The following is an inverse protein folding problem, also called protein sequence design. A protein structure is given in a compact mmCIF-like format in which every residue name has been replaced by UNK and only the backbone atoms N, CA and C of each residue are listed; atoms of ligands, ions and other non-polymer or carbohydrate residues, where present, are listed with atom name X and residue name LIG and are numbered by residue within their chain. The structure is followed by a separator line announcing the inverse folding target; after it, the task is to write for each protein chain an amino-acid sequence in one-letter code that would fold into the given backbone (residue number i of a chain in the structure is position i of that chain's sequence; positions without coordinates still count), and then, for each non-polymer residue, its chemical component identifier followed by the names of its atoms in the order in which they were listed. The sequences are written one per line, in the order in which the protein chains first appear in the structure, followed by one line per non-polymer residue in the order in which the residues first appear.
data_IF_722269730884
#
_entry.id   IF_722269730884
#
_cell.length_a   1.000
_cell.length_b   1.000
_cell.length_c   1.000
_cell.angle_alpha   90.00
_cell.angle_beta   90.00
_cell.angle_gamma   90.00
#
_symmetry.space_group_name_H-M   'P 1'
#
loop_
_entity.id
_entity.type
_entity.pdbx_description
1 polymer ?
#
# COMPACT_ATOMS: atom_id res chain seq x y z
N UNK A 1 14.87 2.48 -10.91
CA UNK A 1 13.38 2.26 -11.72
C UNK A 1 12.31 2.57 -10.31
N UNK A 2 12.23 1.10 -10.07
CA UNK A 2 10.83 0.59 -9.13
C UNK A 2 10.23 0.85 -8.29
N UNK A 3 11.78 1.66 -7.34
CA UNK A 3 11.44 1.66 -5.87
C UNK A 3 11.36 3.34 -6.12
N UNK A 4 11.84 4.55 -6.80
CA UNK A 4 11.68 5.36 -7.29
C UNK A 4 10.46 6.08 -7.54
N UNK A 5 9.56 5.23 -8.35
CA UNK A 5 7.83 4.92 -8.63
C UNK A 5 7.08 4.89 -7.78
N UNK A 6 7.48 3.94 -6.38
CA UNK A 6 6.57 3.77 -5.54
C UNK A 6 7.16 4.83 -4.27
N UNK A 7 8.11 5.41 -4.56
CA UNK A 7 8.73 7.12 -3.48
C UNK A 7 7.91 7.87 -4.23
N UNK A 8 7.52 8.52 -5.42
CA UNK A 8 6.83 9.00 -5.93
C UNK A 8 5.44 9.16 -5.59
N UNK A 9 4.87 8.16 -5.20
CA UNK A 9 3.33 7.89 -5.13
C UNK A 9 2.59 8.97 -4.22
N UNK A 10 1.68 9.35 -4.58
CA UNK A 10 0.98 9.95 -3.81
C UNK A 10 0.46 9.53 -2.82
N UNK A 11 -0.18 9.54 -1.53
CA UNK A 11 -1.17 9.03 -0.96
C UNK A 11 -2.29 8.59 -1.71
N UNK A 12 -2.51 7.70 -2.02
CA UNK A 12 -3.89 7.22 -2.63
C UNK A 12 -5.13 7.30 -1.66
N UNK A 13 -5.70 8.36 -2.63
CA UNK A 13 -7.22 9.01 -1.80
C UNK A 13 -8.60 8.29 -2.21
N UNK A 14 -8.53 7.34 -3.27
CA UNK A 14 -9.48 6.59 -3.22
C UNK A 14 -8.94 4.70 -3.42
N UNK A 15 -9.78 4.18 -3.75
CA UNK A 15 -10.01 2.50 -3.35
C UNK A 15 -8.75 2.18 -4.42
N UNK A 16 -9.52 2.48 -5.83
CA UNK A 16 -8.43 2.57 -7.05
C UNK A 16 -7.14 2.62 -6.77
N UNK A 17 -6.65 4.09 -6.25
CA UNK A 17 -4.81 3.83 -6.23
C UNK A 17 -4.80 2.91 -5.27
N UNK A 18 -5.52 2.55 -4.12
CA UNK A 18 -5.00 2.09 -2.91
C UNK A 18 -4.31 0.48 -3.51
N UNK A 19 -5.44 0.23 -4.55
CA UNK A 19 -5.65 -1.05 -5.25
C UNK A 19 -4.19 -1.65 -6.15
N UNK A 20 -3.99 -0.53 -6.71
CA UNK A 20 -2.79 0.08 -7.88
C UNK A 20 -1.80 0.04 -6.93
N UNK A 21 -1.36 1.02 -5.72
CA UNK A 21 -0.44 0.73 -4.49
C UNK A 21 -0.32 -0.68 -4.48
N UNK A 22 -0.94 -1.18 -4.25
CA UNK A 22 -1.26 -2.86 -3.30
C UNK A 22 -0.43 -4.15 -4.42
N UNK A 23 -1.44 -3.71 -5.58
CA UNK A 23 -0.59 -4.40 -6.93
C UNK A 23 0.86 -4.31 -6.89
N UNK A 24 1.57 -3.34 -6.96
CA UNK A 24 2.83 -2.70 -6.84
C UNK A 24 3.37 -3.20 -5.68
N UNK A 25 3.09 -2.71 -4.98
CA UNK A 25 3.91 -3.21 -3.39
C UNK A 25 4.01 -4.83 -3.97
N UNK A 26 2.66 -5.80 -3.79
CA UNK A 26 2.97 -6.85 -3.93
C UNK A 26 3.92 -7.75 -5.14
N UNK A 27 3.85 -7.37 -6.34
CA UNK A 27 5.15 -7.29 -7.33
C UNK A 27 6.57 -6.65 -6.72
N UNK A 28 7.04 -6.12 -5.87
CA UNK A 28 7.78 -5.66 -4.97
C UNK A 28 8.75 -6.49 -3.81
N UNK A 29 6.88 -7.15 -3.31
CA UNK A 29 7.47 -7.58 -2.11
C UNK A 29 7.98 -9.34 -2.13
N UNK A 30 8.26 -9.46 -3.60
CA UNK A 30 9.24 -10.52 -4.10
C UNK A 30 10.75 -9.94 -3.62
N UNK A 31 10.92 -8.98 -3.76
CA UNK A 31 12.32 -8.24 -3.46
C UNK A 31 12.71 -8.09 -2.26
N UNK A 32 11.59 -7.19 -1.35
CA UNK A 32 11.66 -6.65 -0.35
C UNK A 32 11.41 -7.34 1.04
N UNK A 33 12.42 -7.38 1.86
CA UNK A 33 12.40 -8.50 3.01
C UNK A 33 11.36 -7.65 3.92
N UNK A 34 10.05 -8.08 4.57
CA UNK A 34 8.93 -8.27 5.60
C UNK A 34 8.42 -6.81 5.35
N UNK A 35 8.62 -6.59 4.02
CA UNK A 35 7.08 -5.40 3.28
C UNK A 35 5.79 -6.24 3.51
N UNK A 36 5.06 -7.55 3.77
CA UNK A 36 4.31 -7.88 4.27
C UNK A 36 3.49 -7.05 5.42
N UNK A 37 4.63 -7.37 6.35
CA UNK A 37 3.83 -6.87 7.70
C UNK A 37 3.61 -4.89 7.47
N UNK A 38 3.82 -3.98 6.51
CA UNK A 38 2.98 -3.15 6.03
C UNK A 38 1.72 -3.39 5.20
N UNK A 39 2.14 -4.50 4.15
CA UNK A 39 0.86 -4.56 3.47
C UNK A 39 -0.25 -5.32 3.72
N UNK A 40 0.01 -6.03 4.58
CA UNK A 40 -0.80 -6.79 5.35
C UNK A 40 -2.59 -5.45 5.69
N UNK A 41 -2.20 -4.69 6.58
CA UNK A 41 -3.33 -3.60 7.00
C UNK A 41 -3.71 -2.53 5.77
N UNK A 42 -3.01 -2.48 4.68
CA UNK A 42 -3.23 -1.82 3.32
C UNK A 42 -3.92 -2.42 2.61
N UNK A 43 -4.05 -3.97 2.29
CA UNK A 43 -4.07 -4.93 1.64
C UNK A 43 -5.76 -5.00 2.18
N UNK A 44 -6.08 -4.94 3.38
CA UNK A 44 -6.96 -5.17 4.13
C UNK A 44 -8.32 -4.22 4.27
N UNK A 45 -7.76 -2.98 3.92
CA UNK A 45 -8.63 -1.79 3.55
C UNK A 45 -9.28 -1.99 2.29
N UNK A 46 -8.48 -2.92 1.26
CA UNK A 46 -8.88 -2.73 -0.15
C UNK A 46 -9.47 -4.20 -0.35
N UNK A 47 -10.25 -4.84 0.91
CA UNK A 47 -10.69 -6.42 0.86
C UNK A 47 -12.54 -6.10 0.61
N UNK A 48 -13.30 -5.86 -0.48
CA UNK A 48 -14.64 -6.01 -0.61
C UNK A 48 -15.33 -5.91 0.64
N UNK A 49 -16.12 -4.46 0.43
CA UNK A 49 -17.00 -4.31 1.10
C UNK A 49 -17.06 -3.25 2.65
N UNK A 50 -15.92 -3.20 2.55
CA UNK A 50 -15.36 -2.29 4.01
C UNK A 50 -15.72 -0.84 3.39
N UNK A 51 -16.39 0.52 3.64
CA UNK A 51 -15.39 1.41 3.36
C UNK A 51 -13.98 1.93 3.34
N UNK A 52 -13.60 2.81 2.26
CA UNK A 52 -12.32 2.85 2.55
C UNK A 52 -11.66 3.69 3.71
N UNK A 53 -11.20 3.70 4.82
CA UNK A 53 -10.91 4.25 6.00
C UNK A 53 -9.42 4.22 5.62
N UNK A 54 -8.87 5.37 5.56
CA UNK A 54 -7.72 6.08 5.50
C UNK A 54 -7.27 6.18 6.95
N UNK A 55 -6.69 5.33 7.61
CA UNK A 55 -6.53 5.57 8.93
C UNK A 55 -4.61 6.14 9.12
N UNK A 56 -4.00 6.69 10.72
CA UNK A 56 -3.12 6.46 10.90
C UNK A 56 -2.00 5.21 11.03
N UNK A 57 -3.12 4.35 10.88
CA UNK A 57 -2.16 3.05 10.89
C UNK A 57 -1.74 2.81 9.36
N UNK A 58 -2.31 2.93 8.72
CA UNK A 58 -1.96 3.05 6.70
C UNK A 58 -1.23 3.84 6.38
N UNK A 59 -1.24 5.43 7.13
CA UNK A 59 -0.54 6.25 6.88
C UNK A 59 1.10 5.56 7.05
N UNK A 60 1.17 5.32 8.56
CA UNK A 60 2.31 4.81 9.21
C UNK A 60 2.67 3.61 8.27
N UNK A 61 2.36 3.01 7.55
CA UNK A 61 2.80 1.58 6.99
C UNK A 61 3.13 2.00 5.61
N UNK A 62 2.18 3.17 4.69
CA UNK A 62 2.88 3.78 4.02
C UNK A 62 4.11 4.53 3.86
N UNK A 63 4.49 5.08 4.82
CA UNK A 63 5.68 6.33 5.33
C UNK A 63 6.92 5.50 5.32
N UNK A 64 6.56 4.15 6.54
CA UNK A 64 7.65 3.58 6.65
C UNK A 64 8.15 1.85 5.49
N UNK A 65 7.37 2.26 4.46
CA UNK A 65 7.50 1.29 3.03
C UNK A 65 9.01 2.24 2.60
#
# INVERSE_FOLDING_TARGET
DTLEEAAQWRMPRNFNDVQRFNGMIQYLSQFLKDVTVYTAPLSSMCKNGKEFVWSDLQEKCFTEL
#
